data_IF_098296537081
#
_entry.id   IF_098296537081
#
_cell.length_a   1.000
_cell.length_b   1.000
_cell.length_c   1.000
_cell.angle_alpha   90.00
_cell.angle_beta   90.00
_cell.angle_gamma   90.00
#
_symmetry.space_group_name_H-M   'P 1'
#
loop_
_entity.id
_entity.type
_entity.pdbx_description
1 polymer ?
#
# COMPACT_ATOMS: atom_id res chain seq x y z
N UNK A 1 -10.17 -45.96 16.29
CA UNK A 1 -8.82 -45.15 17.19
C UNK A 1 -9.14 -46.27 18.43
N UNK A 2 -10.15 -46.56 19.53
CA UNK A 2 -9.48 -47.37 20.99
C UNK A 2 -8.81 -48.67 20.43
N UNK A 3 -9.38 -49.23 19.16
CA UNK A 3 -8.88 -50.53 18.87
C UNK A 3 -7.25 -50.33 18.57
N UNK A 4 -6.74 -50.05 17.38
CA UNK A 4 -5.48 -49.26 17.34
C UNK A 4 -4.86 -48.95 18.53
N UNK A 5 -5.23 -48.00 19.46
CA UNK A 5 -4.28 -47.56 20.87
C UNK A 5 -4.11 -48.77 21.44
N UNK A 6 -5.24 -49.76 22.08
CA UNK A 6 -5.23 -50.98 22.48
C UNK A 6 -3.92 -52.07 21.95
N UNK A 7 -3.73 -52.27 20.46
CA UNK A 7 -2.64 -53.45 20.40
C UNK A 7 -1.57 -52.30 20.27
N UNK A 8 -1.40 -51.54 19.74
CA UNK A 8 -0.06 -50.26 19.55
C UNK A 8 0.45 -50.63 20.92
N UNK A 9 -0.25 -50.46 21.97
CA UNK A 9 0.32 -50.61 23.75
C UNK A 9 0.90 -51.68 23.96
N UNK A 10 -0.11 -52.76 23.27
CA UNK A 10 0.30 -54.20 23.48
C UNK A 10 1.60 -54.55 22.71
N UNK A 11 2.23 -54.07 21.13
CA UNK A 11 3.01 -54.65 20.94
C UNK A 11 4.35 -53.65 22.01
N UNK A 12 3.81 -52.48 22.04
CA UNK A 12 4.90 -51.76 22.30
C UNK A 12 5.56 -52.15 23.83
N UNK A 13 4.44 -52.62 24.86
CA UNK A 13 4.95 -53.37 25.71
C UNK A 13 5.74 -54.85 25.70
N UNK A 14 5.52 -55.44 24.79
CA UNK A 14 5.75 -56.61 24.65
C UNK A 14 7.19 -56.53 24.02
N UNK A 15 7.75 -55.40 22.31
CA UNK A 15 8.65 -55.58 22.18
C UNK A 15 9.90 -54.61 23.12
N UNK A 16 9.02 -54.17 24.44
CA UNK A 16 10.05 -53.42 25.34
C UNK A 16 10.57 -54.38 26.56
N UNK A 17 9.69 -55.83 26.58
CA UNK A 17 9.99 -56.71 27.65
C UNK A 17 11.30 -57.56 26.80
N UNK A 18 10.38 -57.66 25.68
CA UNK A 18 11.15 -58.93 24.63
C UNK A 18 12.44 -58.65 23.77
N UNK A 19 12.83 -57.29 23.53
CA UNK A 19 14.37 -56.72 23.25
C UNK A 19 15.51 -56.53 24.38
N UNK A 20 15.11 -57.03 25.62
CA UNK A 20 16.08 -57.44 26.66
C UNK A 20 16.61 -58.45 26.28
N UNK A 21 17.43 -58.39 24.67
CA UNK A 21 18.25 -59.38 24.43
C UNK A 21 19.82 -59.54 25.43
N UNK A 22 20.17 -59.47 26.47
CA UNK A 22 21.32 -59.37 27.53
C UNK A 22 20.84 -60.21 28.90
N UNK A 23 21.34 -61.44 29.14
CA UNK A 23 20.65 -61.92 30.15
C UNK A 23 19.62 -62.92 30.67
N UNK A 24 19.51 -63.90 30.74
CA UNK A 24 17.77 -64.34 31.40
C UNK A 24 17.34 -64.17 32.69
N UNK A 25 17.85 -63.36 33.44
CA UNK A 25 17.53 -62.97 34.29
C UNK A 25 16.73 -60.96 34.30
N UNK A 26 16.81 -61.01 32.93
CA UNK A 26 16.25 -59.48 33.02
C UNK A 26 14.34 -59.33 32.29
N UNK A 27 13.77 -60.14 32.04
CA UNK A 27 13.05 -60.75 31.46
C UNK A 27 11.81 -60.58 32.30
N UNK A 28 11.92 -61.42 33.48
CA UNK A 28 10.79 -61.47 35.06
C UNK A 28 11.28 -60.26 35.75
N UNK A 29 12.78 -59.56 36.11
CA UNK A 29 12.79 -57.69 36.51
C UNK A 29 11.87 -56.93 34.86
N UNK A 30 12.04 -56.85 34.36
CA UNK A 30 11.40 -55.83 33.68
C UNK A 30 9.50 -56.37 33.91
N UNK A 31 8.86 -57.05 33.56
CA UNK A 31 8.00 -58.12 33.84
C UNK A 31 7.56 -57.34 35.68
N UNK A 32 8.47 -57.40 36.12
CA UNK A 32 8.14 -56.96 37.86
C UNK A 32 7.89 -55.41 38.20
N UNK A 33 8.94 -54.59 37.13
CA UNK A 33 8.93 -53.44 37.46
C UNK A 33 7.32 -52.64 36.19
N UNK A 34 7.22 -53.60 35.12
CA UNK A 34 5.91 -53.12 34.34
C UNK A 34 4.94 -53.50 35.08
N UNK A 35 4.64 -54.52 36.02
CA UNK A 35 3.60 -54.27 37.08
C UNK A 35 3.77 -53.28 38.51
N UNK A 36 4.80 -52.99 38.44
CA UNK A 36 5.05 -51.75 39.69
C UNK A 36 5.12 -50.28 39.45
N UNK A 37 5.00 -50.28 37.72
CA UNK A 37 4.60 -48.87 37.29
C UNK A 37 5.89 -48.38 36.74
N UNK A 38 7.12 -48.67 37.14
CA UNK A 38 8.56 -48.29 37.18
C UNK A 38 9.28 -48.35 35.87
N UNK A 39 8.27 -48.94 34.34
CA UNK A 39 8.95 -48.72 33.08
C UNK A 39 9.07 -47.37 32.50
N UNK A 40 8.60 -46.39 33.12
CA UNK A 40 8.58 -44.77 32.73
C UNK A 40 9.79 -44.63 31.69
N UNK A 41 11.17 -45.07 31.85
CA UNK A 41 12.40 -44.21 31.41
C UNK A 41 12.60 -45.25 30.08
N UNK A 42 11.77 -46.63 29.65
CA UNK A 42 12.22 -47.28 28.62
C UNK A 42 10.37 -47.27 27.65
N UNK A 43 9.77 -46.42 27.88
CA UNK A 43 8.61 -46.12 26.96
C UNK A 43 8.34 -44.48 26.35
N UNK A 44 9.16 -44.33 25.71
CA UNK A 44 9.32 -43.21 24.88
C UNK A 44 8.33 -43.34 23.62
N UNK A 45 7.75 -42.25 22.67
CA UNK A 45 7.03 -42.44 21.70
C UNK A 45 7.35 -43.58 20.74
N UNK A 46 8.61 -43.55 20.41
CA UNK A 46 9.22 -44.48 19.25
C UNK A 46 8.71 -45.76 19.66
N UNK A 47 9.06 -46.13 20.94
CA UNK A 47 8.49 -47.46 21.63
C UNK A 47 7.59 -48.09 21.12
N UNK A 48 6.59 -46.76 20.70
CA UNK A 48 4.83 -47.67 20.88
C UNK A 48 5.08 -47.56 18.90
N UNK A 49 5.94 -47.30 18.22
CA UNK A 49 6.42 -46.77 16.93
C UNK A 49 5.77 -48.71 16.21
N UNK A 50 5.47 -49.47 16.15
CA UNK A 50 4.98 -50.82 15.43
C UNK A 50 4.19 -51.06 14.57
N UNK A 51 5.32 -52.17 13.61
CA UNK A 51 4.65 -51.69 12.57
C UNK A 51 3.31 -52.89 12.25
N UNK A 52 2.44 -52.28 13.34
CA UNK A 52 1.23 -53.22 13.51
C UNK A 52 -0.02 -51.57 12.41
N UNK A 53 -0.53 -52.35 11.40
CA UNK A 53 -1.46 -51.39 10.85
C UNK A 53 -3.18 -51.88 11.47
N UNK A 54 -3.41 -50.99 12.11
CA UNK A 54 -4.99 -50.79 12.27
C UNK A 54 -5.92 -50.27 11.14
N UNK A 55 -7.33 -49.87 11.43
CA UNK A 55 -8.64 -49.89 10.83
C UNK A 55 -8.19 -48.45 9.87
N UNK A 56 -7.50 -47.84 11.12
CA UNK A 56 -7.24 -46.27 10.66
C UNK A 56 -6.33 -45.91 9.60
N UNK A 57 -5.25 -46.98 9.51
CA UNK A 57 -3.75 -46.61 9.22
C UNK A 57 -3.01 -47.37 10.39
N UNK A 58 -1.53 -46.78 10.02
CA UNK A 58 -0.28 -47.25 10.63
C UNK A 58 -0.63 -45.99 11.38
N UNK A 59 -0.13 -46.67 12.76
CA UNK A 59 -0.11 -45.43 13.88
C UNK A 59 1.77 -44.76 14.12
N UNK A 60 2.00 -44.06 14.00
CA UNK A 60 3.34 -43.52 13.86
C UNK A 60 2.88 -42.27 14.45
N UNK A 61 4.13 -42.30 15.89
CA UNK A 61 3.62 -41.41 16.74
C UNK A 61 5.06 -40.08 16.72
N UNK A 62 5.55 -39.12 16.58
CA UNK A 62 6.40 -38.30 16.20
C UNK A 62 7.01 -38.22 17.97
N UNK A 63 8.08 -37.38 18.27
CA UNK A 63 9.23 -37.66 19.39
C UNK A 63 8.31 -36.47 20.64
N UNK A 64 6.86 -36.07 20.02
CA UNK A 64 6.37 -35.11 21.21
C UNK A 64 4.75 -36.09 21.40
N UNK A 65 4.63 -37.66 21.04
CA UNK A 65 3.39 -38.34 21.08
C UNK A 65 2.37 -38.21 20.50
N UNK A 66 2.81 -37.20 19.32
CA UNK A 66 1.50 -36.37 18.18
C UNK A 66 1.93 -37.78 17.45
N UNK A 67 0.26 -38.08 16.12
CA UNK A 67 0.29 -39.37 15.22
C UNK A 67 1.30 -38.44 14.17
N UNK A 68 1.75 -38.58 13.46
CA UNK A 68 2.83 -37.87 12.55
C UNK A 68 2.08 -37.99 11.05
N UNK A 69 1.01 -39.67 10.97
CA UNK A 69 0.30 -39.47 9.82
C UNK A 69 -1.11 -39.56 10.16
N UNK A 70 -1.35 -38.82 9.97
CA UNK A 70 -3.29 -38.63 10.23
C UNK A 70 -4.06 -38.71 8.89
N UNK A 71 -5.33 -39.29 8.73
CA UNK A 71 -6.47 -39.15 7.67
C UNK A 71 -7.29 -38.28 8.08
N UNK A 72 -7.28 -36.55 7.72
CA UNK A 72 -8.63 -36.41 7.83
C UNK A 72 -9.59 -36.02 6.63
N UNK A 73 -10.66 -35.84 7.22
CA UNK A 73 -11.73 -35.72 6.00
C UNK A 73 -12.35 -33.99 6.53
N UNK A 74 -12.20 -33.27 5.44
CA UNK A 74 -12.36 -31.87 5.22
C UNK A 74 -13.86 -32.02 4.64
N UNK A 75 -14.32 -31.02 5.42
CA UNK A 75 -15.78 -31.23 5.21
C UNK A 75 -16.43 -29.53 4.92
N UNK A 76 -17.33 -29.08 3.56
CA UNK A 76 -17.80 -27.58 4.00
C UNK A 76 -19.54 -27.79 4.09
N UNK A 77 -20.46 -26.98 4.91
CA UNK A 77 -21.65 -27.42 4.52
C UNK A 77 -22.22 -26.31 3.94
N UNK A 78 -23.07 -26.92 3.13
CA UNK A 78 -23.34 -26.46 1.93
C UNK A 78 -25.19 -26.78 2.13
N UNK A 79 -25.94 -25.43 2.06
CA UNK A 79 -27.38 -25.49 2.43
C UNK A 79 -27.75 -26.19 3.55
N UNK A 80 -27.17 -25.70 4.55
CA UNK A 80 -27.58 -26.95 6.18
C UNK A 80 -27.24 -28.36 5.74
N UNK A 81 -26.59 -28.86 4.84
CA UNK A 81 -25.82 -30.17 4.86
C UNK A 81 -24.82 -30.51 5.14
N UNK A 82 -23.67 -31.49 5.86
CA UNK A 82 -22.44 -31.71 5.44
C UNK A 82 -21.94 -32.33 4.40
N UNK A 83 -20.94 -31.53 3.43
CA UNK A 83 -20.49 -32.54 2.12
C UNK A 83 -19.15 -32.20 2.19
N UNK A 84 -18.70 -33.69 1.87
CA UNK A 84 -17.29 -33.75 1.96
C UNK A 84 -16.64 -32.75 0.85
N UNK A 85 -15.24 -32.29 0.93
CA UNK A 85 -15.21 -31.37 -0.01
C UNK A 85 -13.74 -31.68 -0.35
N UNK A 86 -13.17 -32.78 0.90
CA UNK A 86 -11.61 -33.26 0.12
C UNK A 86 -10.84 -34.12 1.30
N UNK A 87 -9.95 -34.57 1.29
CA UNK A 87 -9.33 -35.51 1.98
C UNK A 87 -7.91 -34.88 2.55
N UNK A 88 -7.24 -34.93 3.68
CA UNK A 88 -5.76 -34.85 4.30
C UNK A 88 -5.12 -36.09 4.46
N UNK A 89 -4.09 -36.57 3.75
CA UNK A 89 -3.38 -37.89 3.81
C UNK A 89 -2.27 -37.51 4.18
N UNK A 90 -1.32 -38.14 5.28
CA UNK A 90 -0.35 -37.49 5.38
C UNK A 90 -0.09 -36.29 4.96
N UNK A 91 -0.66 -34.89 5.40
CA UNK A 91 -0.46 -33.64 5.14
C UNK A 91 -0.88 -33.10 4.28
N UNK A 92 -0.82 -33.92 3.05
CA UNK A 92 -1.37 -34.01 1.68
C UNK A 92 -2.73 -33.59 1.53
N UNK A 93 -2.96 -32.64 0.85
CA UNK A 93 -5.01 -32.18 1.06
C UNK A 93 -4.79 -32.78 -0.24
N UNK A 94 -5.85 -33.11 -0.40
CA UNK A 94 -6.90 -33.38 -1.91
C UNK A 94 -8.06 -33.29 -2.05
N UNK A 95 -8.45 -32.29 -2.88
CA UNK A 95 -9.57 -31.65 -3.00
C UNK A 95 -10.56 -32.09 -3.62
N UNK A 96 -11.60 -32.89 -3.45
CA UNK A 96 -12.44 -33.35 -4.39
C UNK A 96 -13.48 -32.46 -5.39
N UNK A 97 -13.84 -31.71 -4.18
CA UNK A 97 -14.80 -30.60 -4.69
C UNK A 97 -14.48 -29.49 -3.92
N UNK A 98 -14.69 -27.73 -4.64
CA UNK A 98 -13.72 -26.87 -4.21
C UNK A 98 -14.95 -26.46 -3.18
N UNK A 99 -14.12 -25.70 -1.98
CA UNK A 99 -15.47 -25.44 -1.23
C UNK A 99 -16.64 -24.10 -1.78
N UNK A 100 -17.73 -23.95 -1.50
CA UNK A 100 -18.87 -23.28 -1.26
C UNK A 100 -18.88 -22.28 -0.18
N UNK A 101 -18.05 -20.92 -0.27
CA UNK A 101 -18.14 -19.72 0.58
C UNK A 101 -19.36 -19.31 0.83
N UNK A 102 -19.46 -18.44 1.50
CA UNK A 102 -20.84 -17.68 2.43
C UNK A 102 -21.52 -16.87 0.78
N UNK A 103 -21.04 -16.89 0.57
CA UNK A 103 -21.46 -15.87 -1.10
C UNK A 103 -21.94 -16.78 -2.07
N UNK A 104 -22.17 -18.05 -2.03
CA UNK A 104 -22.28 -19.23 -2.46
C UNK A 104 -21.65 -19.14 -3.82
N UNK A 105 -20.32 -18.32 -3.76
CA UNK A 105 -18.97 -18.93 -4.79
C UNK A 105 -18.05 -19.74 -4.86
N UNK A 106 -17.20 -20.22 -5.18
CA UNK A 106 -15.85 -20.70 -5.17
C UNK A 106 -15.07 -20.12 -4.79
N UNK A 107 -15.14 -18.77 -4.90
CA UNK A 107 -13.97 -17.77 -4.92
C UNK A 107 -13.68 -17.37 -3.65
N UNK A 108 -11.85 -18.05 -3.63
CA UNK A 108 -11.52 -17.81 -1.89
C UNK A 108 -11.36 -16.02 -1.16
N UNK A 109 -12.54 -15.67 -0.52
CA UNK A 109 -12.97 -14.02 -0.22
C UNK A 109 -11.21 -13.36 0.00
N UNK A 110 -10.88 -12.45 0.14
CA UNK A 110 -9.65 -12.16 0.24
C UNK A 110 -9.36 -11.36 1.36
N UNK A 111 -10.41 -11.27 2.81
CA UNK A 111 -10.38 -11.13 4.17
C UNK A 111 -10.47 -9.62 4.30
N UNK A 112 -10.02 -9.09 3.19
CA UNK A 112 -9.87 -7.25 3.31
C UNK A 112 -11.30 -6.94 2.17
N UNK A 113 -12.26 -5.75 2.59
CA UNK A 113 -12.79 -4.64 1.50
C UNK A 113 -11.83 -4.83 0.00
N UNK A 114 -13.12 -4.50 -0.55
CA UNK A 114 -12.21 -3.75 -2.33
C UNK A 114 -12.00 -2.45 -2.01
N UNK A 115 -10.72 -2.45 -2.54
CA UNK A 115 -10.74 -0.82 -2.27
C UNK A 115 -10.82 0.12 -3.40
N UNK A 116 -11.53 0.73 -2.97
CA UNK A 116 -11.72 2.07 -3.95
C UNK A 116 -11.02 3.03 -3.52
N UNK A 117 -11.31 3.96 -4.77
CA UNK A 117 -10.01 5.22 -4.72
C UNK A 117 -11.23 6.40 -4.65
N UNK A 118 -11.03 7.31 -3.71
CA UNK A 118 -11.40 8.03 -3.02
C UNK A 118 -11.31 9.35 -3.97
N UNK A 119 -10.23 9.80 -4.96
CA UNK A 119 -10.17 10.91 -6.04
C UNK A 119 -10.70 10.14 -7.58
N UNK A 120 -11.60 11.37 -7.92
CA UNK A 120 -12.64 11.07 -9.27
C UNK A 120 -11.44 10.62 -10.16
N UNK A 121 -11.60 9.84 -10.62
CA UNK A 121 -10.97 9.00 -11.79
C UNK A 121 -11.12 10.22 -13.07
N UNK A 122 -9.93 9.94 -13.86
CA UNK A 122 -10.59 10.56 -15.76
C UNK A 122 -11.62 10.26 -16.03
N UNK A 123 -12.37 9.46 -15.75
CA UNK A 123 -13.64 9.16 -16.70
C UNK A 123 -14.82 9.51 -15.38
N UNK A 124 -14.38 10.30 -14.60
CA UNK A 124 -16.05 10.86 -13.66
C UNK A 124 -15.98 12.32 -13.99
N UNK A 125 -17.56 12.50 -14.13
CA UNK A 125 -17.70 13.86 -15.23
C UNK A 125 -17.15 15.06 -13.98
N UNK A 126 -17.14 14.89 -12.74
CA UNK A 126 -16.15 16.19 -12.32
C UNK A 126 -14.71 16.43 -12.99
N UNK A 127 -14.14 15.25 -12.86
CA UNK A 127 -12.88 15.45 -13.63
C UNK A 127 -12.94 16.04 -15.31
N UNK A 128 -13.28 15.82 -16.04
CA UNK A 128 -13.71 15.74 -17.35
C UNK A 128 -14.05 17.45 -17.60
N UNK A 129 -14.92 17.88 -16.10
CA UNK A 129 -15.42 19.09 -16.43
C UNK A 129 -14.26 20.30 -15.66
N UNK A 130 -13.55 19.85 -14.87
CA UNK A 130 -12.04 20.58 -14.43
C UNK A 130 -11.20 20.68 -15.85
N UNK A 131 -11.06 19.16 -16.51
CA UNK A 131 -9.96 19.42 -17.49
C UNK A 131 -10.55 20.29 -18.39
N UNK A 132 -12.05 20.57 -19.17
CA UNK A 132 -12.34 21.24 -20.28
C UNK A 132 -12.22 22.81 -19.64
N UNK A 133 -12.01 22.83 -18.65
CA UNK A 133 -12.53 24.64 -17.77
C UNK A 133 -10.31 24.70 -18.29
N UNK A 134 -9.68 24.05 -17.92
CA UNK A 134 -8.48 24.28 -17.75
C UNK A 134 -7.44 23.87 -19.08
N UNK A 135 -8.18 23.41 -20.01
CA UNK A 135 -7.66 23.23 -21.21
C UNK A 135 -7.78 24.58 -22.47
N UNK A 136 -9.01 24.98 -21.95
CA UNK A 136 -9.85 26.54 -22.01
C UNK A 136 -8.98 27.46 -22.25
N UNK A 137 -8.68 27.66 -20.69
CA UNK A 137 -8.16 28.46 -19.68
C UNK A 137 -6.34 28.26 -20.33
N UNK A 138 -5.83 27.73 -20.88
CA UNK A 138 -4.65 27.03 -21.14
C UNK A 138 -4.61 27.63 -22.76
N UNK A 139 -5.46 27.41 -23.81
CA UNK A 139 -5.15 27.98 -24.68
C UNK A 139 -5.74 29.13 -24.83
N UNK A 140 -6.47 30.19 -24.46
CA UNK A 140 -6.43 31.49 -23.83
C UNK A 140 -5.24 32.12 -23.39
N UNK A 141 -4.20 31.39 -22.68
CA UNK A 141 -3.16 31.86 -21.88
C UNK A 141 -2.21 31.76 -22.98
N UNK A 142 -2.34 30.80 -24.19
CA UNK A 142 -1.17 30.97 -25.05
C UNK A 142 -1.68 31.75 -26.43
N UNK A 143 -2.65 31.86 -26.82
CA UNK A 143 -2.91 33.04 -27.63
C UNK A 143 -2.79 34.29 -26.85
N UNK A 144 -3.11 34.77 -25.79
CA UNK A 144 -2.68 36.06 -25.25
C UNK A 144 -0.81 36.13 -25.22
N UNK A 145 -0.29 35.21 -24.97
CA UNK A 145 0.75 35.15 -25.12
C UNK A 145 1.77 35.60 -26.40
N UNK A 146 0.98 34.55 -27.30
CA UNK A 146 1.10 35.17 -28.77
C UNK A 146 1.22 36.85 -28.92
N UNK A 147 -0.09 37.16 -28.68
CA UNK A 147 -0.53 38.51 -28.87
C UNK A 147 0.65 39.80 -28.38
N UNK A 148 0.80 39.39 -26.99
CA UNK A 148 2.02 40.06 -25.69
C UNK A 148 2.95 40.40 -26.75
N UNK A 149 3.87 38.89 -27.42
CA UNK A 149 4.85 38.80 -27.82
C UNK A 149 5.30 39.83 -29.32
N UNK A 150 4.31 39.57 -30.25
CA UNK A 150 3.95 39.77 -31.59
C UNK A 150 3.40 41.62 -31.20
N UNK A 151 2.97 42.08 -30.52
CA UNK A 151 2.70 43.42 -30.14
C UNK A 151 3.64 44.08 -29.61
N UNK A 152 4.54 43.40 -28.68
CA UNK A 152 5.63 44.42 -27.74
C UNK A 152 5.59 45.72 -28.27
N UNK A 153 6.10 46.21 -29.67
CA UNK A 153 6.11 47.21 -29.74
C UNK A 153 4.97 48.57 -29.78
N UNK A 154 4.00 48.34 -29.44
CA UNK A 154 3.00 49.05 -29.16
C UNK A 154 3.00 49.69 -27.97
N UNK A 155 2.59 50.80 -27.27
CA UNK A 155 2.92 51.66 -26.52
C UNK A 155 1.73 51.18 -25.54
N UNK A 156 0.64 50.25 -25.69
CA UNK A 156 0.10 49.80 -24.89
C UNK A 156 0.86 48.82 -23.42
N UNK A 157 0.98 47.71 -24.88
CA UNK A 157 1.99 46.99 -24.58
C UNK A 157 3.71 47.28 -23.73
N UNK A 158 4.03 48.01 -23.72
CA UNK A 158 5.75 49.15 -23.97
C UNK A 158 5.17 49.48 -22.44
N UNK A 159 4.28 50.01 -22.04
CA UNK A 159 3.64 50.98 -20.88
C UNK A 159 3.76 49.44 -20.04
N UNK A 160 3.16 48.50 -20.34
CA UNK A 160 2.69 47.14 -18.93
C UNK A 160 3.91 46.63 -18.66
N UNK A 161 4.97 46.71 -19.72
CA UNK A 161 6.28 45.90 -19.33
C UNK A 161 6.60 44.12 -19.94
N UNK A 162 6.89 44.15 -21.41
CA UNK A 162 5.61 43.01 -22.00
C UNK A 162 6.26 41.59 -21.04
N UNK A 163 7.65 41.98 -20.86
CA UNK A 163 8.28 40.53 -20.00
C UNK A 163 7.98 40.67 -18.91
N UNK A 164 7.17 41.26 -18.04
CA UNK A 164 6.32 40.89 -17.07
C UNK A 164 5.09 39.85 -17.04
N UNK A 165 4.14 40.43 -18.38
CA UNK A 165 2.97 40.12 -18.59
C UNK A 165 3.50 38.78 -19.16
N UNK A 166 4.78 37.89 -20.26
CA UNK A 166 4.93 37.26 -20.14
C UNK A 166 5.48 36.15 -19.09
N UNK A 167 5.56 36.42 -18.09
CA UNK A 167 6.18 36.03 -16.83
C UNK A 167 4.71 35.26 -16.13
N UNK A 168 4.07 36.46 -15.80
CA UNK A 168 2.44 36.29 -15.24
C UNK A 168 1.69 34.99 -16.09
N UNK A 169 2.16 35.56 -17.53
CA UNK A 169 1.27 33.65 -18.64
C UNK A 169 1.87 32.49 -18.32
N UNK A 170 3.23 32.49 -18.22
CA UNK A 170 3.81 31.26 -17.99
C UNK A 170 3.47 31.30 -16.80
N UNK A 171 2.92 31.75 -15.48
CA UNK A 171 2.76 31.57 -14.10
C UNK A 171 1.51 30.51 -14.16
N UNK A 172 0.22 31.24 -15.36
CA UNK A 172 -0.70 30.94 -15.68
C UNK A 172 -0.58 29.36 -16.04
N UNK A 173 0.04 29.24 -17.24
CA UNK A 173 -0.09 28.09 -17.92
C UNK A 173 0.59 26.82 -16.72
N UNK A 174 1.64 27.03 -15.95
CA UNK A 174 1.94 25.95 -14.83
C UNK A 174 1.00 25.46 -13.75
N UNK A 175 0.21 26.96 -13.62
CA UNK A 175 -0.95 26.38 -12.62
C UNK A 175 -2.41 25.72 -13.47
N UNK A 176 -2.60 25.66 -15.00
CA UNK A 176 -3.24 24.57 -15.18
C UNK A 176 -2.91 23.53 -15.56
N UNK A 177 -1.56 23.64 -15.83
CA UNK A 177 -1.03 22.11 -15.58
C UNK A 177 -0.78 21.26 -14.45
N UNK A 178 -0.78 22.12 -13.17
CA UNK A 178 -1.05 21.52 -12.03
C UNK A 178 -2.40 20.80 -11.59
N UNK A 179 -3.33 21.26 -12.89
CA UNK A 179 -4.59 20.35 -12.32
C UNK A 179 -4.75 19.15 -13.31
N UNK A 180 -3.89 19.42 -14.18
CA UNK A 180 -4.19 17.45 -15.00
C UNK A 180 -3.29 16.58 -13.81
N UNK A 181 -2.40 17.34 -13.14
CA UNK A 181 -1.80 16.37 -12.00
C UNK A 181 -2.54 16.30 -10.67
N UNK A 182 -3.32 16.96 -10.59
CA UNK A 182 -4.41 16.90 -9.33
C UNK A 182 -5.69 15.58 -9.66
N UNK A 183 -6.20 15.25 -10.88
CA UNK A 183 -6.77 14.28 -11.17
C UNK A 183 -6.08 12.93 -11.81
N UNK A 184 -7.30 11.80 -11.17
CA UNK A 184 -6.74 10.49 -11.14
C UNK A 184 -5.76 9.81 -10.45
N UNK A 185 -5.44 8.92 -11.03
CA UNK A 185 -4.57 7.65 -9.99
C UNK A 185 -3.51 8.81 -10.00
N UNK A 186 -2.70 8.36 -8.01
CA UNK A 186 -1.69 8.99 -7.41
C UNK A 186 -0.56 7.94 -7.96
N UNK A 187 -0.14 8.70 -8.60
CA UNK A 187 1.45 7.83 -8.81
C UNK A 187 2.57 8.90 -7.87
N UNK A 188 3.44 8.17 -7.25
CA UNK A 188 4.77 9.23 -6.86
C UNK A 188 5.47 10.38 -7.04
N UNK A 189 5.06 10.21 -8.70
CA UNK A 189 5.35 11.42 -9.33
C UNK A 189 4.71 12.12 -9.17
N UNK A 190 3.30 12.20 -9.39
CA UNK A 190 1.76 13.28 -9.64
C UNK A 190 2.35 13.50 -7.78
N UNK A 191 2.26 12.64 -6.72
CA UNK A 191 2.32 13.23 -5.19
C UNK A 191 3.43 14.77 -5.33
N UNK A 192 4.60 14.67 -5.92
CA UNK A 192 5.66 15.58 -5.87
C UNK A 192 5.43 16.39 -6.90
N UNK A 193 4.85 16.20 -8.00
CA UNK A 193 4.42 17.41 -9.17
C UNK A 193 3.18 18.32 -9.00
N UNK A 194 2.39 18.14 -8.18
CA UNK A 194 0.88 19.00 -7.63
C UNK A 194 1.63 20.19 -7.25
N UNK A 195 2.46 20.03 -5.76
CA UNK A 195 2.82 21.50 -4.99
C UNK A 195 3.92 22.31 -6.11
N UNK A 196 4.39 21.27 -6.17
CA UNK A 196 5.69 22.25 -7.06
C UNK A 196 5.50 23.57 -8.51
N UNK A 197 4.43 22.57 -9.53
CA UNK A 197 3.90 23.23 -10.48
C UNK A 197 2.89 24.79 -10.11
N UNK A 198 2.13 24.10 -9.00
CA UNK A 198 1.09 24.69 -8.29
C UNK A 198 1.56 26.12 -7.85
N UNK A 199 2.47 26.00 -6.54
CA UNK A 199 2.86 26.81 -5.62
C UNK A 199 4.11 27.81 -6.89
N UNK A 200 5.07 27.09 -7.44
CA UNK A 200 5.90 27.80 -8.17
C UNK A 200 5.06 28.76 -8.78
N UNK A 201 4.15 28.21 -10.04
CA UNK A 201 3.26 29.16 -10.30
C UNK A 201 2.55 30.53 -9.68
N UNK A 202 1.75 29.70 -8.48
CA UNK A 202 0.63 31.13 -7.70
C UNK A 202 2.21 32.02 -7.43
N UNK A 203 3.24 31.78 -7.49
CA UNK A 203 4.61 32.72 -6.69
C UNK A 203 4.77 33.11 -8.28
N UNK A 204 4.87 32.69 -9.27
CA UNK A 204 5.41 33.29 -10.57
C UNK A 204 4.36 34.66 -10.65
N UNK A 205 2.87 34.32 -10.15
CA UNK A 205 2.04 35.31 -10.68
C UNK A 205 1.96 36.37 -10.02
N UNK A 206 1.76 36.15 -8.43
CA UNK A 206 1.90 37.45 -7.08
C UNK A 206 3.44 38.06 -7.44
N UNK A 207 4.38 37.36 -7.57
CA UNK A 207 5.38 37.89 -7.63
C UNK A 207 5.70 39.05 -8.68
N UNK A 208 5.09 38.71 -9.86
CA UNK A 208 5.39 39.86 -10.68
C UNK A 208 4.17 40.48 -11.18
N UNK A 209 3.30 40.32 -10.52
CA UNK A 209 1.56 41.44 -9.89
C UNK A 209 2.70 42.36 -9.19
N UNK A 210 2.65 41.82 -8.00
CA UNK A 210 3.41 42.89 -6.80
C UNK A 210 4.77 44.13 -7.45
N UNK A 211 5.64 43.17 -8.63
CA UNK A 211 6.55 44.05 -9.13
C UNK A 211 5.80 44.93 -9.93
N UNK A 212 4.96 44.70 -10.64
CA UNK A 212 4.08 45.87 -11.43
C UNK A 212 3.66 46.60 -10.51
N UNK A 213 2.91 46.57 -9.39
CA UNK A 213 2.40 47.96 -8.69
C UNK A 213 3.43 48.62 -7.63
N UNK A 214 4.57 47.84 -7.40
CA UNK A 214 5.50 49.05 -6.98
C UNK A 214 5.94 49.68 -8.09
N UNK A 215 5.94 49.33 -9.20
CA UNK A 215 6.83 50.12 -10.14
C UNK A 215 5.73 51.66 -10.45
N UNK A 216 4.61 51.35 -10.09
CA UNK A 216 3.19 52.19 -10.61
C UNK A 216 3.20 53.11 -9.30
N UNK A 217 3.46 52.37 -8.07
CA UNK A 217 3.75 53.55 -6.98
C UNK A 217 4.67 54.04 -6.88
N UNK A 218 6.11 53.57 -7.08
CA UNK A 218 7.26 54.64 -7.35
C UNK A 218 7.05 55.44 -7.97
N UNK A 219 6.38 55.24 -9.64
CA UNK A 219 6.56 56.89 -9.89
C UNK A 219 5.11 57.57 -9.92
N UNK A 220 4.15 57.25 -8.99
CA UNK A 220 3.34 58.24 -8.62
C UNK A 220 4.02 59.10 -7.11
N UNK A 221 4.54 58.06 -6.40
CA UNK A 221 4.74 58.83 -5.27
C UNK A 221 6.00 59.63 -5.75
N UNK A 222 7.14 60.14 -6.30
CA UNK A 222 8.02 60.76 -6.95
C UNK A 222 7.91 61.60 -7.19
N UNK A 223 7.34 62.99 -7.33
CA UNK A 223 6.30 64.05 -8.31
C UNK A 223 7.99 64.84 -8.00
N UNK A 224 8.10 64.92 -6.53
CA UNK A 224 9.52 65.91 -6.13
C UNK A 224 10.77 65.36 -6.54
N UNK A 225 10.97 64.49 -6.80
CA UNK A 225 12.82 63.59 -6.53
C UNK A 225 13.21 63.10 -8.08
N UNK A 226 14.19 63.80 -8.76
CA UNK A 226 14.74 63.72 -10.02
C UNK A 226 14.24 62.18 -10.25
N UNK A 227 13.37 62.00 -11.39
CA UNK A 227 12.89 60.79 -11.85
C UNK A 227 14.02 59.26 -11.98
N UNK A 228 13.75 58.73 -10.83
CA UNK A 228 14.59 56.95 -10.96
C UNK A 228 13.76 56.58 -11.92
N UNK A 229 15.13 56.20 -12.67
CA UNK A 229 14.44 55.18 -13.91
C UNK A 229 14.33 53.89 -13.21
N UNK A 230 13.13 53.15 -12.91
CA UNK A 230 13.71 51.74 -12.46
C UNK A 230 13.51 50.89 -13.56
N UNK A 231 14.64 50.32 -13.38
CA UNK A 231 15.19 48.99 -14.77
C UNK A 231 14.45 47.83 -14.31
N UNK A 232 14.05 47.49 -15.66
CA UNK A 232 13.30 45.82 -15.44
C UNK A 232 13.71 44.94 -14.85
N UNK A 233 15.70 45.11 -14.94
CA UNK A 233 16.48 44.04 -14.04
C UNK A 233 16.40 44.05 -12.61
N UNK A 234 16.07 45.19 -12.14
CA UNK A 234 15.82 45.19 -10.82
C UNK A 234 14.53 44.82 -10.25
N UNK A 235 13.49 44.48 -11.18
CA UNK A 235 12.72 44.22 -10.84
C UNK A 235 12.21 42.25 -10.66
N UNK A 236 13.14 42.14 -11.72
CA UNK A 236 13.60 41.07 -12.09
C UNK A 236 14.24 39.92 -10.99
N UNK A 237 14.94 40.71 -10.68
CA UNK A 237 15.93 40.39 -8.95
C UNK A 237 14.73 40.09 -7.93
N UNK A 238 14.23 40.97 -7.83
CA UNK A 238 12.90 40.85 -6.44
C UNK A 238 11.85 39.39 -6.70
N UNK A 239 11.62 39.82 -8.22
CA UNK A 239 10.21 38.38 -8.35
C UNK A 239 11.07 37.52 -8.34
N UNK A 240 12.25 37.37 -9.05
CA UNK A 240 13.08 35.78 -8.96
C UNK A 240 13.97 35.64 -7.30
N UNK A 241 13.89 36.48 -6.71
CA UNK A 241 14.10 36.33 -5.11
C UNK A 241 12.80 35.59 -4.12
N UNK A 242 11.66 35.82 -4.88
CA UNK A 242 10.80 35.26 -4.38
C UNK A 242 10.09 33.74 -4.90
N UNK A 243 10.68 33.33 -5.91
CA UNK A 243 10.41 32.58 -6.69
C UNK A 243 11.59 31.35 -6.31
N UNK A 244 12.54 31.90 -5.99
CA UNK A 244 14.02 30.78 -5.59
C UNK A 244 13.39 30.95 -4.01
N UNK A 245 13.47 31.63 -3.12
CA UNK A 245 13.06 31.45 -2.09
C UNK A 245 11.66 30.42 -1.47
N UNK A 246 10.75 30.52 -2.84
CA UNK A 246 9.03 29.86 -2.18
C UNK A 246 9.92 28.02 -2.98
N UNK A 247 10.83 27.72 -4.15
CA UNK A 247 11.85 26.79 -4.89
C UNK A 247 12.61 26.11 -3.32
N UNK A 248 13.43 26.94 -2.74
CA UNK A 248 13.65 26.45 -1.51
C UNK A 248 13.07 26.19 -0.52
N UNK A 249 12.03 26.74 0.18
CA UNK A 249 11.04 26.07 1.15
C UNK A 249 10.68 24.68 0.38
N UNK A 250 10.09 24.50 -0.53
CA UNK A 250 9.34 23.86 -0.70
C UNK A 250 10.91 22.12 -1.37
N UNK A 251 12.13 22.46 -1.70
CA UNK A 251 13.14 21.53 -1.80
C UNK A 251 13.21 20.72 -0.42
N UNK A 252 13.17 21.91 0.63
CA UNK A 252 13.16 21.87 2.11
C UNK A 252 12.60 21.06 2.51
N UNK A 253 10.89 21.09 2.22
CA UNK A 253 9.81 20.27 2.61
C UNK A 253 9.86 19.01 1.98
N UNK A 254 10.37 19.09 0.72
CA UNK A 254 10.64 17.67 0.29
C UNK A 254 11.85 16.68 0.89
N UNK A 255 12.58 17.27 1.27
CA UNK A 255 13.73 16.53 1.84
C UNK A 255 13.18 15.87 3.20
N UNK A 256 12.29 16.39 4.01
CA UNK A 256 11.63 16.05 5.12
C UNK A 256 10.66 15.18 5.40
N UNK A 257 9.85 15.41 4.51
CA UNK A 257 8.13 14.64 3.75
C UNK A 257 8.89 13.77 2.91
N UNK A 258 8.84 12.02 3.23
CA UNK A 258 9.28 11.31 2.30
C UNK A 258 8.34 11.07 1.82
N UNK A 259 8.02 11.18 0.51
CA UNK A 259 6.65 11.16 -0.11
C UNK A 259 5.97 9.98 -0.54
N UNK A 260 5.70 9.38 0.40
CA UNK A 260 4.99 7.83 0.29
C UNK A 260 3.62 8.40 -0.05
N UNK A 261 3.08 7.39 -0.95
CA UNK A 261 1.40 7.79 -1.07
C UNK A 261 1.09 6.62 -0.46
N UNK A 262 0.46 7.68 0.92
CA UNK A 262 -0.78 6.92 1.83
C UNK A 262 -2.19 6.42 1.38
N UNK A 263 -2.45 5.75 1.25
CA UNK A 263 -3.96 4.85 1.37
C UNK A 263 -4.42 5.05 2.25
N UNK A 264 -5.35 5.88 2.10
CA UNK A 264 -6.35 5.88 2.98
C UNK A 264 -7.51 4.73 3.04
N UNK A 265 -7.87 4.20 4.27
CA UNK A 265 -9.25 2.84 4.32
C UNK A 265 -10.08 3.49 5.10
N UNK A 266 -10.99 3.27 4.60
CA UNK A 266 -12.31 3.90 5.13
C UNK A 266 -12.83 2.60 5.47
N UNK A 267 -12.82 2.85 6.97
CA UNK A 267 -13.43 1.67 7.49
C UNK A 267 -15.02 2.05 7.75
N UNK A 268 -15.70 1.73 7.14
CA UNK A 268 -17.40 2.18 6.98
C UNK A 268 -18.06 1.57 8.20
N UNK A 269 -17.64 0.23 8.73
CA UNK A 269 -18.23 0.49 9.68
C UNK A 269 -18.12 1.01 11.22
N UNK A 270 -16.96 1.70 11.15
CA UNK A 270 -16.75 2.54 12.98
C UNK A 270 -16.68 4.09 12.30
N UNK A 271 -16.75 4.62 11.10
CA UNK A 271 -16.25 5.60 10.51
C UNK A 271 -15.17 6.11 11.00
N UNK A 272 -13.80 5.73 11.15
CA UNK A 272 -12.76 5.98 11.62
C UNK A 272 -11.77 6.19 10.16
N UNK A 273 -11.38 7.32 9.76
CA UNK A 273 -10.05 7.04 8.78
C UNK A 273 -8.85 6.74 9.43
N UNK A 274 -8.54 5.77 8.87
CA UNK A 274 -7.07 5.02 9.40
C UNK A 274 -6.09 5.18 8.12
N UNK A 275 -5.29 6.44 8.20
CA UNK A 275 -4.25 7.07 7.12
C UNK A 275 -3.15 4.96 7.52
N UNK A 276 -3.14 4.51 6.44
CA UNK A 276 -1.99 3.82 6.73
C UNK A 276 -0.76 3.63 5.91
N UNK A 277 0.28 4.10 6.01
CA UNK A 277 1.52 4.65 5.55
C UNK A 277 2.13 3.79 5.07
N UNK A 278 1.84 1.95 4.96
CA UNK A 278 3.24 1.05 4.87
C UNK A 278 2.76 0.55 3.47
N UNK A 279 3.49 0.91 2.55
CA UNK A 279 4.40 0.24 1.11
C UNK A 279 5.90 0.11 1.57
N UNK A 280 6.21 -1.22 1.95
CA UNK A 280 7.60 -1.62 1.90
C UNK A 280 7.29 -2.45 0.99
N UNK A 281 8.21 -2.48 0.05
CA UNK A 281 8.25 -3.41 -0.98
C UNK A 281 8.51 -4.70 -0.94
N UNK A 282 7.73 -5.42 -1.62
CA UNK A 282 7.27 -6.35 -2.32
C UNK A 282 7.00 -7.24 -3.38
#
# INVERSE_FOLDING_TARGET
MAYSCMMVMADGFNRTVSNSTGLSTNTTRMLEQLAAGQLGDYLSPSTFNTSFLGPVGPVILDQNGDMATGSFRVYNIQNGAQREIGRMIAGNLNLTSPPIFHDGTTKVPTGVPDRSYLNPGYKSPVSIALLSISAFGTVIVLFSMIIVIFYRKREVFKASSPLFCVLELVGFLLTYVSVAFFLGYRSPFNCTMIPITFHLGYSLILGNLIAKNYRIYRIFNNIFITRTVVTDGQLLKVSGAIVTITAVSYAFYCRISESSSAFLTIDYLNCVVLLNDRINSE
#
